data_IF_747284585050
#
_entry.id   IF_747284585050
#
_cell.length_a   1.000
_cell.length_b   1.000
_cell.length_c   1.000
_cell.angle_alpha   90.00
_cell.angle_beta   90.00
_cell.angle_gamma   90.00
#
_symmetry.space_group_name_H-M   'P 1'
#
loop_
_entity.id
_entity.type
_entity.pdbx_description
1 polymer ?
#
# COMPACT_ATOMS: atom_id res chain seq x y z
N UNK A 1 46.82 4.34 58.99
CA UNK A 1 45.58 3.03 58.45
C UNK A 1 44.50 3.61 57.61
N UNK A 2 44.16 5.02 58.08
CA UNK A 2 42.81 5.58 57.53
C UNK A 2 42.31 5.66 55.88
N UNK A 3 43.94 5.72 55.19
CA UNK A 3 44.14 6.14 53.73
C UNK A 3 43.92 4.55 52.82
N UNK A 4 43.81 3.55 53.19
CA UNK A 4 43.83 2.30 52.60
C UNK A 4 42.68 2.12 52.13
N UNK A 5 41.78 2.31 53.11
CA UNK A 5 40.33 1.48 53.05
C UNK A 5 39.10 2.53 52.13
N UNK A 6 39.71 3.96 51.75
CA UNK A 6 39.18 4.48 50.62
C UNK A 6 39.31 4.06 49.48
N UNK A 7 40.62 3.91 49.09
CA UNK A 7 40.67 3.20 47.98
C UNK A 7 40.45 2.22 47.52
N UNK A 8 40.03 0.59 48.71
CA UNK A 8 39.56 -0.34 48.41
C UNK A 8 37.97 -0.50 48.24
N UNK A 9 37.46 0.72 48.89
CA UNK A 9 35.76 0.92 48.93
C UNK A 9 35.25 1.86 47.24
N UNK A 10 36.45 2.59 46.22
CA UNK A 10 36.26 2.65 45.32
C UNK A 10 36.49 2.32 43.96
N UNK A 11 37.43 1.18 44.40
CA UNK A 11 37.95 -0.08 43.30
C UNK A 11 36.74 -0.87 43.64
N UNK A 12 36.34 -1.46 44.38
CA UNK A 12 35.47 -2.15 44.70
C UNK A 12 33.55 -1.92 44.20
N UNK A 13 33.65 -0.52 44.28
CA UNK A 13 32.03 0.24 43.97
C UNK A 13 32.52 0.04 42.16
N UNK A 14 33.44 0.49 41.60
CA UNK A 14 34.18 0.32 39.73
C UNK A 14 33.39 -0.86 39.61
N UNK A 15 34.10 -2.13 40.66
CA UNK A 15 33.65 -3.33 39.98
C UNK A 15 32.10 -3.83 39.63
N UNK A 16 31.56 -3.69 40.96
CA UNK A 16 30.41 -3.77 41.19
C UNK A 16 29.16 -3.31 40.14
N UNK A 17 29.65 -1.81 39.85
CA UNK A 17 28.46 -0.99 38.80
C UNK A 17 29.29 -1.69 37.31
N UNK A 18 30.13 -1.99 36.82
CA UNK A 18 30.53 -3.10 35.42
C UNK A 18 29.76 -4.26 35.55
N UNK A 19 29.88 -5.04 36.69
CA UNK A 19 29.20 -6.18 36.78
C UNK A 19 27.67 -5.77 36.38
N UNK A 20 27.01 -4.88 37.56
CA UNK A 20 25.43 -4.38 37.37
C UNK A 20 25.15 -4.20 35.84
N UNK A 21 26.15 -3.32 35.13
CA UNK A 21 26.03 -2.83 33.99
C UNK A 21 25.89 -4.40 32.68
N UNK A 22 26.50 -5.07 32.55
CA UNK A 22 27.14 -6.09 31.78
C UNK A 22 25.28 -6.90 32.32
N UNK A 23 25.09 -7.35 33.57
CA UNK A 23 23.78 -8.00 33.47
C UNK A 23 22.56 -7.35 33.51
N UNK A 24 22.33 -6.02 33.28
CA UNK A 24 21.04 -5.06 32.95
C UNK A 24 21.15 -5.87 31.25
N UNK A 25 22.37 -5.05 30.78
CA UNK A 25 22.43 -5.93 28.88
C UNK A 25 22.25 -7.05 28.36
N UNK A 26 22.49 -7.65 29.60
CA UNK A 26 21.88 -9.60 29.10
C UNK A 26 20.60 -9.82 29.21
N UNK A 27 20.10 -8.80 30.33
CA UNK A 27 18.44 -9.14 30.53
C UNK A 27 17.80 -8.29 29.46
N UNK A 28 18.44 -7.53 29.00
CA UNK A 28 17.58 -6.85 27.70
C UNK A 28 17.70 -7.64 26.91
N UNK A 29 18.77 -7.80 26.48
CA UNK A 29 19.52 -8.66 25.08
C UNK A 29 17.98 -10.16 25.32
N UNK A 30 18.21 -10.24 26.36
CA UNK A 30 17.40 -12.14 26.29
C UNK A 30 15.59 -11.29 26.42
N UNK A 31 15.44 -10.55 26.57
CA UNK A 31 14.05 -10.37 26.77
C UNK A 31 13.49 -9.62 25.23
N UNK A 32 14.57 -8.64 24.80
CA UNK A 32 14.44 -8.73 23.14
C UNK A 32 13.89 -9.63 22.46
N UNK A 33 14.80 -11.09 22.29
CA UNK A 33 14.86 -12.17 21.89
C UNK A 33 13.44 -13.16 22.16
N UNK A 34 13.29 -12.71 23.76
CA UNK A 34 11.95 -13.48 23.78
C UNK A 34 10.74 -12.41 23.55
N UNK A 35 10.84 -11.33 23.44
CA UNK A 35 9.60 -10.27 22.84
C UNK A 35 9.13 -10.73 21.15
N UNK A 36 10.61 -10.82 20.28
CA UNK A 36 10.30 -11.23 19.18
C UNK A 36 10.18 -12.62 18.91
N UNK A 37 10.45 -13.59 19.55
CA UNK A 37 9.73 -15.17 19.64
C UNK A 37 8.08 -15.02 19.93
N UNK A 38 7.33 -14.23 20.79
CA UNK A 38 6.29 -14.24 21.37
C UNK A 38 5.43 -13.53 20.01
N UNK A 39 6.10 -12.65 19.15
CA UNK A 39 5.01 -12.24 17.55
C UNK A 39 5.14 -13.48 16.98
N UNK A 40 3.15 -13.85 16.87
CA UNK A 40 3.01 -14.99 15.90
C UNK A 40 4.06 -14.82 14.63
N UNK A 41 4.05 -15.58 13.85
CA UNK A 41 4.97 -15.22 12.44
C UNK A 41 3.48 -14.24 11.79
N UNK A 42 3.44 -13.39 11.30
CA UNK A 42 3.08 -12.50 10.02
C UNK A 42 2.17 -13.76 9.46
N UNK A 43 1.74 -14.31 9.38
CA UNK A 43 0.81 -14.76 8.33
C UNK A 43 -0.70 -14.92 8.70
N UNK A 44 -1.30 -13.89 8.21
CA UNK A 44 -3.15 -14.21 7.59
C UNK A 44 -3.72 -13.83 7.98
N UNK A 45 -3.86 -13.29 9.25
CA UNK A 45 -4.46 -12.70 10.00
C UNK A 45 -4.91 -10.94 10.65
N UNK A 46 -4.48 -10.49 10.00
CA UNK A 46 -4.67 -9.16 10.60
C UNK A 46 -5.90 -7.80 10.37
N UNK A 47 -6.43 -8.59 9.32
CA UNK A 47 -8.40 -7.99 9.14
C UNK A 47 -9.38 -8.73 10.29
N UNK A 48 -9.94 -7.98 11.44
CA UNK A 48 -10.75 -8.38 11.98
C UNK A 48 -12.08 -7.76 11.45
N UNK A 49 -12.39 -8.38 10.49
CA UNK A 49 -13.24 -7.59 9.28
C UNK A 49 -14.68 -9.16 8.99
N UNK A 50 -15.65 -8.97 10.36
CA UNK A 50 -16.59 -9.74 9.90
C UNK A 50 -17.15 -11.00 8.70
N UNK A 51 -16.42 -12.21 9.30
CA UNK A 51 -16.36 -13.02 8.40
C UNK A 51 -17.85 -13.65 8.65
N UNK A 52 -19.33 -13.07 8.12
CA UNK A 52 -20.22 -13.59 8.33
C UNK A 52 -21.34 -13.24 6.96
N UNK A 53 -20.84 -11.92 6.46
CA UNK A 53 -21.89 -11.15 5.70
C UNK A 53 -22.14 -11.54 4.64
N UNK A 54 -22.66 -11.75 3.77
CA UNK A 54 -23.44 -11.80 2.35
C UNK A 54 -22.19 -10.81 1.74
N UNK A 55 -22.00 -11.82 0.62
CA UNK A 55 -20.91 -10.22 -0.29
C UNK A 55 -22.36 -8.82 -0.88
N UNK A 56 -21.94 -7.77 -1.20
CA UNK A 56 -22.68 -6.82 -1.61
C UNK A 56 -22.31 -6.92 -3.14
N UNK A 57 -22.99 -6.54 -4.41
CA UNK A 57 -22.52 -6.39 -5.50
C UNK A 57 -20.98 -5.67 -5.38
N UNK A 58 -21.02 -4.62 -4.97
CA UNK A 58 -19.94 -3.72 -5.21
C UNK A 58 -18.24 -3.74 -4.24
N UNK A 59 -18.65 -5.30 -3.52
CA UNK A 59 -17.59 -5.67 -2.43
C UNK A 59 -16.80 -6.98 -3.37
N UNK A 60 -15.79 -6.90 -3.14
CA UNK A 60 -14.80 -7.83 -3.32
C UNK A 60 -15.03 -9.15 -2.51
N UNK A 61 -15.10 -10.37 -3.17
CA UNK A 61 -15.14 -11.48 -2.29
C UNK A 61 -13.90 -12.13 -2.25
N UNK A 62 -12.39 -11.69 -2.82
CA UNK A 62 -11.23 -12.15 -2.69
C UNK A 62 -10.59 -10.61 -3.41
N UNK A 63 -9.31 -10.55 -2.61
CA UNK A 63 -8.21 -9.66 -3.04
C UNK A 63 -7.37 -10.32 -2.83
N UNK A 64 -6.10 -10.34 -4.07
CA UNK A 64 -4.51 -11.03 -4.77
C UNK A 64 -3.61 -9.44 -4.81
N UNK A 65 -2.85 -9.50 -4.06
CA UNK A 65 -1.82 -8.58 -4.32
C UNK A 65 -0.70 -8.73 -4.62
N UNK A 66 -0.06 -8.05 -5.60
CA UNK A 66 1.30 -8.74 -6.32
C UNK A 66 1.94 -7.42 -6.13
N UNK A 67 3.18 -8.05 -5.51
CA UNK A 67 4.68 -7.08 -5.22
C UNK A 67 5.03 -7.45 -6.33
N UNK A 68 5.67 -6.58 -7.09
CA UNK A 68 6.34 -6.73 -8.13
C UNK A 68 7.91 -6.44 -7.74
N UNK A 69 8.27 -5.66 -7.12
CA UNK A 69 9.84 -5.29 -6.71
C UNK A 69 10.53 -6.75 -5.72
N UNK A 70 9.43 -7.68 -5.38
CA UNK A 70 9.79 -8.57 -4.30
C UNK A 70 9.47 -10.01 -5.29
N UNK A 71 8.71 -9.73 -6.21
CA UNK A 71 7.79 -10.69 -6.66
C UNK A 71 7.38 -11.84 -5.57
N UNK A 72 6.52 -10.68 -4.88
CA UNK A 72 5.49 -11.30 -3.33
C UNK A 72 4.58 -11.23 -4.09
N UNK A 73 3.58 -12.71 -3.99
CA UNK A 73 2.06 -12.37 -4.09
C UNK A 73 1.38 -13.07 -3.05
N UNK A 74 0.47 -11.86 -2.31
CA UNK A 74 -0.52 -11.92 -1.44
C UNK A 74 -1.65 -12.34 -1.72
N UNK A 75 -2.91 -13.51 -1.18
CA UNK A 75 -4.05 -13.50 -1.62
C UNK A 75 -4.92 -13.59 -0.38
N UNK A 76 -5.76 -12.65 0.09
CA UNK A 76 -6.85 -12.82 0.70
C UNK A 76 -7.55 -13.91 0.98
N UNK A 77 -7.70 -14.77 2.20
CA UNK A 77 -9.17 -15.25 2.36
C UNK A 77 -10.49 -14.84 2.06
N UNK A 78 -11.38 -15.57 1.61
CA UNK A 78 -12.89 -14.77 0.96
C UNK A 78 -13.51 -13.76 2.51
N UNK A 79 -13.15 -12.62 1.86
CA UNK A 79 -14.02 -11.47 2.96
C UNK A 79 -15.35 -11.82 2.98
N UNK A 80 -16.42 -12.40 1.95
CA UNK A 80 -17.47 -11.89 2.23
C UNK A 80 -18.21 -13.39 1.65
N UNK A 81 -19.28 -13.91 1.74
CA UNK A 81 -20.33 -15.41 1.14
C UNK A 81 -20.88 -14.90 0.25
N UNK A 82 -20.04 -15.55 -0.98
CA UNK A 82 -21.16 -15.19 -2.41
C UNK A 82 -22.63 -15.79 -1.98
N UNK A 83 -23.31 -15.71 -2.97
CA UNK A 83 -24.53 -17.12 -3.23
C UNK A 83 -24.00 -18.28 -3.90
N UNK A 84 -24.57 -19.86 -3.40
CA UNK A 84 -23.98 -21.09 -3.61
C UNK A 84 -24.02 -21.07 -4.98
N UNK A 85 -24.79 -20.03 -6.00
CA UNK A 85 -24.81 -20.58 -6.83
C UNK A 85 -23.81 -20.09 -8.11
N UNK A 86 -22.99 -18.77 -7.30
CA UNK A 86 -21.72 -18.15 -8.33
C UNK A 86 -21.16 -18.10 -6.89
N UNK A 87 -20.58 -19.29 -6.80
CA UNK A 87 -19.44 -19.09 -5.51
C UNK A 87 -17.97 -18.41 -5.74
N UNK A 88 -17.57 -17.72 -4.87
CA UNK A 88 -16.55 -17.40 -4.53
C UNK A 88 -15.00 -17.80 -5.73
N UNK A 89 -14.42 -17.37 -6.71
CA UNK A 89 -13.95 -18.22 -7.79
C UNK A 89 -12.25 -18.03 -7.03
N UNK A 90 -11.92 -18.91 -7.47
CA UNK A 90 -9.62 -18.89 -6.93
C UNK A 90 -9.37 -18.90 -8.45
N UNK A 91 -9.55 -19.22 -9.58
CA UNK A 91 -9.57 -19.05 -10.63
C UNK A 91 -9.52 -17.49 -11.57
N UNK A 92 -8.54 -16.92 -11.02
CA UNK A 92 -8.23 -15.50 -11.09
C UNK A 92 -8.21 -14.99 -13.67
N UNK A 93 -7.59 -16.13 -13.71
CA UNK A 93 -7.50 -16.21 -15.19
C UNK A 93 -9.31 -17.01 -16.14
N UNK A 94 -9.28 -17.72 -15.58
CA UNK A 94 -10.79 -17.89 -16.13
C UNK A 94 -11.89 -17.25 -15.57
N UNK A 95 -11.64 -16.39 -14.51
CA UNK A 95 -13.24 -15.72 -14.46
C UNK A 95 -12.90 -14.20 -14.20
N UNK A 96 -12.10 -14.17 -15.92
CA UNK A 96 -11.78 -12.64 -16.14
C UNK A 96 -12.88 -11.72 -15.94
N UNK A 97 -13.72 -12.08 -16.23
CA UNK A 97 -15.15 -10.91 -16.14
C UNK A 97 -15.63 -10.83 -15.20
N UNK A 98 -15.07 -11.33 -13.74
CA UNK A 98 -15.09 -11.58 -12.43
C UNK A 98 -14.14 -10.09 -11.55
N UNK A 99 -13.14 -10.13 -12.69
CA UNK A 99 -11.79 -9.62 -11.75
C UNK A 99 -11.58 -8.48 -12.24
N UNK A 100 -11.37 -7.33 -11.62
CA UNK A 100 -11.11 -5.90 -11.35
C UNK A 100 -9.43 -5.46 -10.81
N UNK A 101 -8.83 -5.18 -11.90
CA UNK A 101 -7.02 -5.34 -11.52
C UNK A 101 -6.54 -3.68 -11.94
N UNK A 102 -6.27 -3.22 -10.58
CA UNK A 102 -5.37 -2.21 -10.95
C UNK A 102 -3.97 -2.08 -10.36
N UNK A 103 -3.29 -1.26 -10.57
CA UNK A 103 -2.14 -0.95 -10.31
C UNK A 103 -2.02 0.60 -9.47
N UNK A 104 -1.34 -0.27 -8.62
CA UNK A 104 -1.23 0.75 -6.95
C UNK A 104 0.04 1.53 -7.08
N UNK A 105 0.23 2.06 -6.30
CA UNK A 105 2.25 2.99 -6.06
C UNK A 105 3.12 1.42 -5.58
N UNK A 106 4.07 1.72 -6.11
CA UNK A 106 5.66 1.16 -5.69
C UNK A 106 5.39 0.12 -6.71
N UNK A 107 4.67 -0.08 -7.58
CA UNK A 107 5.14 -1.24 -8.57
C UNK A 107 4.18 -2.63 -7.90
N UNK A 108 2.93 -2.15 -7.10
CA UNK A 108 1.91 -3.12 -6.52
C UNK A 108 0.73 -3.32 -7.28
N UNK A 109 0.44 -4.11 -8.01
CA UNK A 109 -0.78 -4.74 -8.62
C UNK A 109 -1.78 -5.44 -7.58
N UNK A 110 -3.04 -4.98 -7.59
CA UNK A 110 -4.04 -5.44 -6.83
C UNK A 110 -5.20 -5.89 -8.01
N UNK A 111 -5.73 -7.33 -7.75
CA UNK A 111 -6.58 -8.17 -7.85
C UNK A 111 -7.64 -8.41 -7.50
N UNK A 112 -8.99 -7.76 -8.13
CA UNK A 112 -10.39 -7.83 -7.10
C UNK A 112 -11.54 -8.69 -7.49
N UNK A 113 -11.85 -10.04 -6.63
CA UNK A 113 -12.81 -10.93 -7.60
C UNK A 113 -13.52 -10.84 -7.01
N UNK A 114 -14.72 -10.86 -7.58
CA UNK A 114 -16.45 -10.16 -7.59
C UNK A 114 -17.38 -11.65 -7.30
N UNK A 115 -18.28 -11.84 -6.56
CA UNK A 115 -19.27 -13.17 -6.89
C UNK A 115 -19.83 -13.17 -7.63
N UNK A 116 -19.91 -12.14 -9.02
CA UNK A 116 -20.61 -11.84 -10.55
C UNK A 116 -20.13 -10.81 -11.11
N UNK A 117 -20.07 -11.03 -12.27
CA UNK A 117 -19.52 -10.34 -13.78
C UNK A 117 -19.44 -8.66 -13.40
N UNK A 118 -17.98 -7.72 -13.37
CA UNK A 118 -17.88 -7.00 -12.86
C UNK A 118 -17.96 -5.87 -14.23
N UNK A 119 -18.18 -6.71 -15.16
CA UNK A 119 -17.62 -5.69 -16.54
C UNK A 119 -18.69 -4.88 -17.04
N UNK A 120 -18.49 -3.13 -16.77
CA UNK A 120 -19.41 -2.30 -17.63
C UNK A 120 -19.72 -2.19 -19.08
N UNK A 121 -20.31 -2.02 -19.61
CA UNK A 121 -21.12 -2.55 -21.06
C UNK A 121 -19.97 -1.70 -21.94
N UNK A 122 -19.74 -1.07 -21.61
CA UNK A 122 -18.87 0.21 -22.53
C UNK A 122 -17.19 0.19 -22.37
N UNK A 123 -16.48 0.34 -23.29
CA UNK A 123 -14.99 0.72 -23.15
C UNK A 123 -14.77 2.01 -22.76
N UNK A 124 -13.76 2.66 -22.09
CA UNK A 124 -13.78 3.88 -21.83
C UNK A 124 -12.92 4.65 -23.05
N UNK A 125 -13.70 5.80 -23.37
CA UNK A 125 -13.25 6.72 -24.43
C UNK A 125 -12.59 8.05 -24.66
N UNK A 126 -12.27 8.46 -23.13
CA UNK A 126 -11.60 9.92 -22.62
C UNK A 126 -10.87 9.30 -21.81
N UNK A 127 -10.18 10.82 -21.64
CA UNK A 127 -9.56 10.67 -19.66
C UNK A 127 -10.49 10.82 -18.53
N UNK A 128 -11.72 9.82 -18.94
CA UNK A 128 -12.48 9.59 -17.75
C UNK A 128 -11.74 8.52 -16.39
N UNK A 129 -12.46 8.88 -14.94
CA UNK A 129 -12.85 7.74 -14.09
C UNK A 129 -13.15 6.48 -14.91
N UNK A 130 -12.51 5.47 -14.96
CA UNK A 130 -12.87 4.16 -14.81
C UNK A 130 -13.25 3.67 -13.90
N UNK A 131 -12.65 3.72 -12.98
CA UNK A 131 -13.54 2.99 -11.58
C UNK A 131 -12.94 3.94 -10.49
N UNK A 132 -13.80 3.87 -9.21
CA UNK A 132 -13.55 4.98 -8.34
C UNK A 132 -13.69 3.79 -6.52
N UNK A 133 -12.48 3.52 -5.64
CA UNK A 133 -12.83 3.02 -4.80
C UNK A 133 -13.02 4.02 -3.83
N UNK A 134 -13.74 3.19 -2.55
CA UNK A 134 -13.91 4.21 -0.99
C UNK A 134 -12.89 2.82 -0.51
N UNK A 135 -12.06 3.39 1.01
CA UNK A 135 -10.97 2.91 1.30
C UNK A 135 -11.31 3.50 2.90
N UNK A 136 -11.56 2.91 3.83
CA UNK A 136 -11.85 3.22 5.14
C UNK A 136 -9.90 2.20 5.62
N UNK A 137 -9.54 1.49 4.85
CA UNK A 137 -8.49 0.77 5.37
C UNK A 137 -7.32 0.35 4.56
N UNK A 138 -6.53 -0.01 4.17
CA UNK A 138 -5.14 -0.52 3.39
C UNK A 138 -6.07 -1.25 2.41
N UNK A 139 -6.62 -1.35 2.54
CA UNK A 139 -7.49 -2.90 1.48
C UNK A 139 -8.80 -1.84 1.03
N UNK A 140 -8.71 -1.92 -0.35
CA UNK A 140 -10.10 -1.47 -1.22
C UNK A 140 -11.24 -2.12 -0.67
N UNK A 141 -12.38 -1.75 -0.01
CA UNK A 141 -13.28 -2.73 0.88
C UNK A 141 -14.41 -2.67 -0.08
N UNK A 142 -14.39 -1.33 -0.70
CA UNK A 142 -15.99 -0.91 -1.68
C UNK A 142 -15.96 -0.20 -2.98
N UNK A 143 -16.17 -0.54 -4.01
CA UNK A 143 -16.50 -0.07 -5.24
C UNK A 143 -17.11 1.10 -5.11
N UNK A 144 -16.86 2.25 -5.55
CA UNK A 144 -18.51 2.89 -5.33
C UNK A 144 -19.09 2.75 -6.52
N UNK A 145 -17.82 2.94 -8.08
CA UNK A 145 -18.29 3.36 -9.57
C UNK A 145 -17.49 2.43 -10.05
N UNK A 146 -18.00 1.85 -11.17
CA UNK A 146 -17.41 1.17 -11.89
C UNK A 146 -17.81 1.31 -13.26
N UNK A 147 -17.28 2.59 -14.04
CA UNK A 147 -18.06 3.39 -15.09
C UNK A 147 -17.85 2.33 -16.63
N UNK A 148 -16.45 1.80 -16.92
CA UNK A 148 -15.95 1.79 -17.99
C UNK A 148 -14.65 0.66 -17.64
N UNK A 149 -14.43 -0.33 -19.14
CA UNK A 149 -13.21 -1.06 -18.70
C UNK A 149 -12.06 -0.43 -19.64
N UNK A 150 -10.79 -1.07 -19.93
CA UNK A 150 -9.68 -0.18 -20.67
C UNK A 150 -9.55 -1.03 -21.86
N UNK A 151 -9.34 -0.49 -22.97
CA UNK A 151 -8.47 -1.65 -24.09
C UNK A 151 -7.93 -2.64 -24.07
N UNK A 152 -7.40 -3.77 -24.52
CA UNK A 152 -6.36 -4.93 -23.99
C UNK A 152 -6.77 -4.91 -22.81
N UNK A 153 -7.82 -4.66 -21.64
CA UNK A 153 -7.55 -5.53 -20.08
C UNK A 153 -6.44 -5.21 -19.45
N UNK A 154 -5.81 -4.00 -19.81
CA UNK A 154 -4.55 -3.74 -18.87
C UNK A 154 -4.91 -3.59 -17.68
N UNK A 155 -4.26 -3.71 -16.14
CA UNK A 155 -4.40 -2.58 -15.17
C UNK A 155 -4.87 -1.64 -15.37
N UNK A 156 -5.77 -0.96 -14.50
CA UNK A 156 -6.15 0.63 -14.53
C UNK A 156 -4.80 1.25 -13.19
N UNK A 157 -4.52 2.79 -13.73
CA UNK A 157 -3.47 3.13 -13.19
C UNK A 157 -4.23 4.41 -12.42
N UNK A 158 -3.81 4.63 -11.19
CA UNK A 158 -4.03 5.39 -10.56
C UNK A 158 -4.15 6.80 -10.55
N UNK A 159 -5.04 7.40 -10.86
CA UNK A 159 -5.20 8.95 -11.17
C UNK A 159 -5.07 9.91 -9.96
N UNK A 160 -5.48 9.78 -9.01
CA UNK A 160 -6.24 10.68 -8.03
C UNK A 160 -6.64 9.81 -6.58
N UNK A 161 -5.77 10.65 -5.57
CA UNK A 161 -6.38 10.01 -4.42
C UNK A 161 -7.36 11.61 -3.66
N UNK A 162 -8.29 11.69 -3.04
CA UNK A 162 -8.52 12.70 -2.39
C UNK A 162 -9.01 11.96 -0.95
N UNK A 163 -9.03 12.39 0.31
CA UNK A 163 -9.83 12.17 1.72
C UNK A 163 -11.12 13.46 1.61
N UNK A 164 -12.23 12.54 2.03
CA UNK A 164 -13.85 13.49 2.50
C UNK A 164 -13.60 14.05 3.43
N UNK A 165 -15.17 14.22 3.85
CA UNK A 165 -15.42 15.17 4.58
C UNK A 165 -15.64 13.66 6.08
N UNK A 166 -15.87 12.54 5.93
CA UNK A 166 -16.31 11.84 6.83
C UNK A 166 -14.77 10.83 6.58
N UNK A 167 -13.83 11.12 6.03
CA UNK A 167 -11.99 10.98 6.78
C UNK A 167 -11.87 9.57 6.05
N UNK A 168 -12.95 8.73 4.65
CA UNK A 168 -12.71 8.07 4.00
C UNK A 168 -11.79 8.66 2.85
N UNK A 169 -11.15 7.53 2.38
CA UNK A 169 -9.74 7.73 1.31
C UNK A 169 -10.33 7.31 -0.04
N UNK A 170 -10.91 8.34 -0.85
CA UNK A 170 -11.21 7.82 -2.39
C UNK A 170 -10.08 7.89 -3.14
N UNK A 171 -10.09 6.86 -4.18
CA UNK A 171 -8.81 6.35 -4.94
C UNK A 171 -9.69 6.35 -6.40
N UNK A 172 -9.40 7.41 -7.15
CA UNK A 172 -9.82 6.92 -8.77
C UNK A 172 -8.85 6.57 -9.71
N UNK A 173 -9.37 5.58 -10.44
CA UNK A 173 -8.17 5.03 -11.37
C UNK A 173 -8.56 5.20 -13.21
N UNK A 174 -7.87 4.98 -14.07
CA UNK A 174 -8.20 5.56 -15.02
C UNK A 174 -7.56 4.26 -15.93
N UNK A 175 -7.75 4.56 -17.24
CA UNK A 175 -7.26 3.96 -17.97
C UNK A 175 -5.62 4.28 -18.04
N UNK A 176 -4.98 3.32 -18.66
CA UNK A 176 -3.03 3.48 -18.86
C UNK A 176 -3.04 4.17 -20.04
N UNK A 177 -3.64 4.13 -21.32
CA UNK A 177 -3.30 4.76 -22.69
C UNK A 177 -3.70 6.15 -22.19
N UNK A 178 -4.49 7.14 -21.52
CA UNK A 178 -5.46 8.15 -21.27
C UNK A 178 -3.77 8.79 -20.13
N UNK A 179 -3.00 8.33 -19.83
CA UNK A 179 -1.99 8.56 -19.04
C UNK A 179 -0.88 8.96 -19.85
N UNK A 180 -0.05 10.24 -19.67
CA UNK A 180 0.52 10.65 -20.91
C UNK A 180 1.76 10.18 -20.17
N UNK A 181 3.16 9.83 -20.88
CA UNK A 181 4.50 10.02 -20.12
C UNK A 181 4.81 11.27 -19.38
N UNK A 182 5.74 11.60 -18.68
CA UNK A 182 6.44 12.57 -17.98
C UNK A 182 7.55 12.90 -18.36
N UNK A 183 7.58 14.48 -18.80
CA UNK A 183 8.51 14.68 -19.14
C UNK A 183 9.81 15.43 -18.27
N UNK A 184 11.03 14.49 -18.03
CA UNK A 184 11.93 14.60 -16.99
C UNK A 184 13.10 15.41 -18.17
N UNK A 185 13.15 15.98 -18.84
CA UNK A 185 14.07 16.89 -19.21
C UNK A 185 13.74 18.50 -18.99
N UNK A 186 15.04 19.12 -19.11
CA UNK A 186 15.12 20.41 -19.15
C UNK A 186 14.00 21.53 -17.81
N UNK A 187 13.89 22.78 -17.79
CA UNK A 187 13.62 23.54 -16.95
C UNK A 187 12.11 23.40 -16.52
N UNK A 188 11.34 22.16 -17.54
CA UNK A 188 9.43 22.21 -17.80
C UNK A 188 9.41 21.15 -17.68
N UNK A 189 10.14 20.37 -16.37
CA UNK A 189 9.35 19.03 -15.77
C UNK A 189 8.44 18.75 -15.45
N UNK A 190 7.66 17.67 -15.74
CA UNK A 190 6.33 17.43 -15.27
C UNK A 190 6.29 16.86 -14.10
N UNK A 191 4.96 17.48 -12.91
CA UNK A 191 4.97 16.93 -11.69
C UNK A 191 4.41 15.79 -12.11
N UNK A 192 4.71 14.69 -11.52
CA UNK A 192 4.25 13.34 -11.56
C UNK A 192 3.39 13.12 -10.73
N UNK A 193 4.05 13.41 -9.05
CA UNK A 193 2.45 13.91 -8.22
C UNK A 193 2.60 14.72 -7.69
N UNK A 194 1.17 15.98 -6.97
CA UNK A 194 0.95 16.88 -6.62
C UNK A 194 0.18 16.58 -5.78
N UNK A 195 0.27 17.37 -4.56
CA UNK A 195 -0.76 17.23 -3.21
C UNK A 195 -0.87 18.42 -3.02
N UNK A 196 -2.41 18.78 -2.36
CA UNK A 196 -2.65 20.66 -2.18
C UNK A 196 -1.97 20.32 -1.00
N UNK A 197 -2.18 22.14 -0.68
CA UNK A 197 -1.77 22.21 0.91
C UNK A 197 -1.97 21.91 1.78
N UNK A 198 -3.13 21.18 1.85
CA UNK A 198 -3.86 20.63 3.52
C UNK A 198 -3.88 18.86 3.33
N UNK A 199 -3.01 18.30 2.13
CA UNK A 199 -2.54 16.81 2.17
C UNK A 199 -3.72 15.65 2.18
N UNK A 200 -5.05 16.70 1.70
CA UNK A 200 -6.53 16.20 1.49
C UNK A 200 -6.39 15.55 -0.21
N UNK A 201 -5.90 15.72 -0.66
CA UNK A 201 -5.93 15.14 -2.41
C UNK A 201 -4.41 15.03 -2.48
N UNK A 202 -4.31 14.11 -3.45
CA UNK A 202 -2.81 13.70 -4.23
C UNK A 202 -3.61 13.19 -5.76
N UNK A 203 -2.68 14.13 -6.83
CA UNK A 203 -2.88 14.16 -7.59
C UNK A 203 -1.83 13.57 -8.55
N UNK A 204 -1.96 12.15 -9.96
CA UNK A 204 -1.05 11.42 -10.46
C UNK A 204 -0.70 11.90 -12.38
N UNK A 205 -0.16 13.17 -12.40
CA UNK A 205 -1.34 13.68 -14.03
C UNK A 205 -0.13 13.02 -14.83
N UNK A 206 0.90 12.20 -14.59
CA UNK A 206 1.51 11.56 -15.55
C UNK A 206 1.98 10.19 -15.18
N UNK A 207 2.87 9.21 -15.65
CA UNK A 207 3.63 8.58 -15.56
C UNK A 207 4.92 8.52 -15.81
N UNK A 208 5.95 7.75 -14.93
CA UNK A 208 7.61 8.33 -14.94
C UNK A 208 7.73 7.36 -15.73
N UNK A 209 8.44 7.63 -16.64
CA UNK A 209 9.24 6.92 -17.65
C UNK A 209 10.23 5.54 -16.64
N UNK A 210 10.30 4.28 -17.62
CA UNK A 210 11.25 3.15 -17.22
C UNK A 210 12.56 3.84 -16.29
N UNK A 211 12.63 2.75 -15.63
CA UNK A 211 13.98 3.57 -14.49
C UNK A 211 14.22 4.47 -13.76
N UNK A 212 12.92 5.18 -13.66
CA UNK A 212 12.70 6.71 -13.00
C UNK A 212 11.44 6.19 -12.44
N UNK A 213 11.95 6.94 -10.55
CA UNK A 213 11.24 7.10 -9.80
C UNK A 213 10.13 8.54 -9.39
N UNK A 214 8.89 8.72 -8.51
CA UNK A 214 8.99 9.72 -8.44
C UNK A 214 8.58 10.19 -6.83
N UNK A 215 9.89 11.12 -6.99
CA UNK A 215 10.57 11.46 -5.57
C UNK A 215 10.41 12.89 -5.64
N UNK A 216 9.90 13.08 -4.22
CA UNK A 216 10.04 14.52 -3.58
C UNK A 216 10.83 15.37 -4.20
N UNK A 217 10.45 16.83 -4.53
CA UNK A 217 11.29 17.71 -4.55
C UNK A 217 12.32 18.59 -3.10
N UNK A 218 13.39 17.51 -3.09
CA UNK A 218 14.37 18.53 -2.05
C UNK A 218 14.58 20.11 -1.77
N UNK A 219 13.91 20.51 -2.46
CA UNK A 219 15.31 21.64 -3.05
C UNK A 219 14.06 22.97 -2.86
N UNK A 220 12.53 22.23 -2.39
CA UNK A 220 11.77 23.47 -2.40
C UNK A 220 10.60 22.69 -0.59
N UNK A 221 10.76 23.70 0.37
CA UNK A 221 10.87 23.37 1.44
C UNK A 221 9.03 22.50 1.47
N UNK A 222 8.14 23.01 0.52
CA UNK A 222 7.03 22.21 0.87
C UNK A 222 6.87 21.08 -0.17
N UNK A 223 6.98 20.16 0.35
CA UNK A 223 6.83 18.27 -0.08
C UNK A 223 5.68 18.19 -0.75
N UNK A 224 4.86 19.68 -1.56
CA UNK A 224 4.00 19.30 -2.20
C UNK A 224 4.09 18.85 -3.33
N UNK A 225 5.57 18.60 -4.03
CA UNK A 225 5.14 18.63 -5.36
C UNK A 225 6.53 17.23 -5.58
N UNK A 226 6.12 16.43 -6.59
CA UNK A 226 6.96 15.30 -6.74
C UNK A 226 7.38 15.01 -8.09
N UNK A 227 8.63 14.68 -8.43
CA UNK A 227 9.16 14.96 -9.87
C UNK A 227 9.65 13.20 -10.32
N UNK A 228 9.58 12.86 -11.47
CA UNK A 228 10.59 11.79 -12.24
C UNK A 228 11.96 11.86 -11.92
N UNK A 229 12.51 11.09 -11.25
CA UNK A 229 14.37 11.03 -10.65
C UNK A 229 14.80 9.86 -11.33
N UNK A 230 15.79 9.80 -11.72
CA UNK A 230 16.15 8.38 -12.48
C UNK A 230 17.06 7.70 -10.64
N UNK A 231 16.38 6.52 -10.65
CA UNK A 231 16.91 5.64 -9.33
C UNK A 231 18.07 5.48 -9.22
N UNK A 232 19.07 5.61 -10.15
CA UNK A 232 20.73 5.43 -10.09
C UNK A 232 21.33 6.35 -9.59
N UNK A 233 20.87 7.95 -9.54
CA UNK A 233 21.38 8.76 -9.00
C UNK A 233 21.06 8.91 -7.03
#
# INVERSE_FOLDING_TARGET
>A
MVSYTRAFLRAFSDQLTKFMTMALLWIFAVLSILVCSAMPPFGNSFFPGLINGRCSLSEPCRIKIHLHRTSTTTETAEQCRCPPSNPCSSDWEGDASRVITVKHLNDMTMSMMFCSEVQPRILCTDNGTALQLAEVSILPQNVEFFTCTCADSRPLVLDETYIDYDHATHMKYSCPEFKRQCNIQGPNRDECMSTNEDETRTQYPCECPTDTSCDPDRSVRDQTKFFCRDVRQ
#
